data_IF_613702083458
#
_entry.id   IF_613702083458
#
_cell.length_a   1.000
_cell.length_b   1.000
_cell.length_c   1.000
_cell.angle_alpha   90.00
_cell.angle_beta   90.00
_cell.angle_gamma   90.00
#
_symmetry.space_group_name_H-M   'P 1'
#
loop_
_entity.id
_entity.type
_entity.pdbx_description
1 polymer ?
#
# COMPACT_ATOMS: atom_id res chain seq x y z
N UNK A 1 9.91 27.73 -14.11
CA UNK A 1 9.21 26.43 -12.72
C UNK A 1 7.62 26.10 -12.96
N UNK A 2 7.44 25.04 -13.37
CA UNK A 2 6.38 25.05 -12.91
C UNK A 2 5.97 24.11 -11.54
N UNK A 3 5.46 25.04 -11.10
CA UNK A 3 5.58 24.74 -9.07
C UNK A 3 4.18 24.10 -9.30
N UNK A 4 3.89 22.57 -9.27
CA UNK A 4 2.75 21.75 -9.65
C UNK A 4 2.41 21.95 -8.10
N UNK A 5 1.05 22.33 -7.47
CA UNK A 5 1.20 22.52 -6.38
C UNK A 5 0.18 21.34 -6.13
N UNK A 6 1.09 20.72 -5.29
CA UNK A 6 0.29 19.17 -4.83
C UNK A 6 -0.72 19.58 -3.71
N UNK A 7 -1.94 19.37 -4.57
CA UNK A 7 -3.28 19.01 -4.96
C UNK A 7 -3.52 17.96 -3.59
N UNK A 8 -2.60 17.25 -3.23
CA UNK A 8 -3.20 16.05 -2.69
C UNK A 8 -2.90 16.47 -1.18
N UNK A 9 -4.47 16.52 -0.49
CA UNK A 9 -5.06 17.03 0.62
C UNK A 9 -4.37 16.06 1.85
N UNK A 10 -3.50 15.04 1.61
CA UNK A 10 -2.78 14.01 2.66
C UNK A 10 -1.22 14.53 2.78
N UNK A 11 -1.03 15.94 2.06
CA UNK A 11 0.18 16.63 2.58
C UNK A 11 0.02 17.72 3.60
N UNK A 12 -1.09 17.86 3.48
CA UNK A 12 -1.83 18.76 5.06
C UNK A 12 -1.85 18.41 6.18
N UNK A 13 -1.61 17.10 6.22
CA UNK A 13 -1.58 16.28 7.36
C UNK A 13 -0.02 15.28 7.16
N UNK A 14 1.02 15.69 7.22
CA UNK A 14 2.15 14.86 6.83
C UNK A 14 2.57 14.80 8.25
N UNK A 15 2.68 15.49 9.03
CA UNK A 15 2.95 15.64 10.72
C UNK A 15 2.41 15.11 11.28
N UNK A 16 1.23 14.39 11.14
CA UNK A 16 0.37 13.83 12.40
C UNK A 16 0.55 12.23 11.30
N UNK A 17 0.87 11.90 9.93
CA UNK A 17 1.38 10.49 9.60
C UNK A 17 2.16 9.55 10.11
N UNK A 18 0.97 8.19 11.03
CA UNK A 18 1.65 7.38 11.50
C UNK A 18 3.14 6.70 10.54
N UNK A 19 3.77 6.68 10.84
CA UNK A 19 4.86 5.52 9.66
C UNK A 19 4.44 4.11 10.56
N UNK A 20 4.49 3.47 9.56
CA UNK A 20 4.76 1.92 9.77
C UNK A 20 5.68 1.77 11.02
N UNK A 21 5.45 1.49 11.92
CA UNK A 21 6.57 0.59 12.81
C UNK A 21 7.48 -0.19 12.70
N UNK A 22 6.81 -1.49 11.30
CA UNK A 22 7.63 -2.73 10.69
C UNK A 22 7.94 -1.80 9.78
N UNK A 23 9.00 -2.99 8.55
CA UNK A 23 9.53 -3.05 7.42
C UNK A 23 8.41 -3.57 6.59
N UNK A 24 7.95 -2.64 5.79
CA UNK A 24 6.77 -3.54 5.18
C UNK A 24 7.10 -4.01 3.20
N UNK A 25 7.30 -5.04 2.97
CA UNK A 25 7.12 -5.28 1.73
C UNK A 25 5.78 -5.15 -0.14
N UNK A 26 6.22 -4.50 -0.40
CA UNK A 26 5.64 -4.42 -1.48
C UNK A 26 5.23 -5.79 -2.16
N UNK A 27 3.93 -6.04 -2.64
CA UNK A 27 3.31 -7.25 -3.52
C UNK A 27 2.44 -6.69 -4.56
N UNK A 28 2.49 -7.62 -5.46
CA UNK A 28 1.59 -7.48 -6.64
C UNK A 28 0.02 -7.90 -6.06
N UNK A 29 -1.01 -7.47 -6.10
CA UNK A 29 -2.54 -7.98 -6.01
C UNK A 29 -3.11 -8.01 -7.42
N UNK A 30 -2.62 -7.34 -8.59
CA UNK A 30 -3.59 -7.28 -9.84
C UNK A 30 -2.85 -7.82 -11.22
N UNK A 31 -2.67 -7.57 -12.15
CA UNK A 31 -2.92 -7.78 -13.74
C UNK A 31 -1.36 -5.62 -13.87
N UNK A 32 -2.31 -4.99 -13.27
CA UNK A 32 -1.68 -3.56 -13.71
C UNK A 32 -0.54 -2.88 -12.95
N UNK A 33 0.45 -2.44 -13.09
CA UNK A 33 1.55 -2.19 -12.74
C UNK A 33 1.04 -1.20 -11.08
N UNK A 34 0.30 -0.42 -11.05
CA UNK A 34 -0.06 0.16 -10.03
C UNK A 34 -1.32 -0.72 -9.11
N UNK A 35 -1.41 -1.78 -9.36
CA UNK A 35 -1.69 -2.84 -8.25
C UNK A 35 -1.65 -3.72 -7.34
N UNK A 36 -0.39 -2.48 -6.87
CA UNK A 36 0.64 -2.80 -5.07
C UNK A 36 -0.09 -2.63 -4.16
N UNK A 37 0.13 -3.78 -3.32
CA UNK A 37 -0.20 -3.21 -1.95
C UNK A 37 1.22 -3.23 -0.40
N UNK A 38 1.42 -3.06 0.25
CA UNK A 38 2.48 -3.02 1.25
C UNK A 38 2.02 -3.87 2.15
N UNK A 39 2.52 -5.21 2.51
CA UNK A 39 2.29 -6.18 3.74
C UNK A 39 3.81 -6.18 4.71
N UNK A 40 3.44 -6.40 5.73
CA UNK A 40 4.85 -6.18 7.04
C UNK A 40 5.16 -7.38 6.72
N UNK A 41 6.58 -7.63 6.55
CA UNK A 41 7.78 -8.91 6.22
C UNK A 41 7.61 -10.06 8.04
N UNK A 42 6.97 -9.47 9.06
CA UNK A 42 6.56 -10.53 9.85
C UNK A 42 5.47 -11.54 10.11
N UNK A 43 4.91 -10.72 8.79
CA UNK A 43 3.71 -12.03 8.46
C UNK A 43 3.60 -13.24 8.06
N UNK A 44 2.85 -14.54 9.35
CA UNK A 44 3.03 -15.62 8.75
C UNK A 44 3.19 -16.01 7.90
N UNK A 45 3.60 -16.92 6.92
CA UNK A 45 3.74 -17.64 5.82
C UNK A 45 1.83 -17.49 5.06
N UNK A 46 1.37 -18.41 6.18
CA UNK A 46 -0.19 -18.86 6.03
C UNK A 46 -1.51 -17.48 6.08
N UNK A 47 -1.01 -16.91 6.96
CA UNK A 47 -2.06 -15.44 6.77
C UNK A 47 -1.42 -14.73 5.66
N UNK A 48 -0.05 -14.43 5.38
CA UNK A 48 -0.40 -13.66 4.04
C UNK A 48 -0.68 -14.22 2.97
N UNK A 49 -0.97 -15.52 2.80
CA UNK A 49 -1.46 -16.11 1.74
C UNK A 49 -3.23 -15.63 1.73
N UNK A 50 -3.59 -16.22 3.29
CA UNK A 50 -5.25 -15.58 2.77
C UNK A 50 -5.26 -14.32 2.82
N UNK A 51 -4.28 -13.47 3.13
CA UNK A 51 -4.79 -11.85 2.87
C UNK A 51 -4.56 -11.52 1.28
N UNK A 52 -3.85 -11.97 0.74
CA UNK A 52 -3.08 -12.07 -0.42
C UNK A 52 -4.17 -12.81 -1.44
N UNK A 53 -5.01 -13.58 -1.71
CA UNK A 53 -5.86 -14.29 -1.88
C UNK A 53 -7.39 -13.37 -1.62
N UNK A 54 -7.22 -12.51 -0.46
CA UNK A 54 -8.67 -12.17 -0.60
C UNK A 54 -8.36 -10.23 -1.19
N UNK A 55 -7.07 -9.97 -0.53
CA UNK A 55 -7.11 -8.80 -1.52
C UNK A 55 -6.85 -8.58 -2.88
N UNK A 56 -6.16 -9.57 -3.88
CA UNK A 56 -6.66 -10.26 -5.28
C UNK A 56 -8.00 -10.46 -6.01
N UNK A 57 -8.84 -10.51 -4.72
CA UNK A 57 -10.25 -11.21 -5.25
C UNK A 57 -10.76 -10.08 -5.32
N UNK A 58 -10.76 -8.94 -4.37
CA UNK A 58 -11.15 -7.86 -4.53
C UNK A 58 -10.28 -6.35 -5.16
N UNK A 59 -9.57 -6.87 -5.85
CA UNK A 59 -8.89 -5.40 -6.80
C UNK A 59 -10.52 -5.36 -7.35
N UNK A 60 -10.64 -3.64 -7.40
CA UNK A 60 -11.17 -2.94 -8.68
C UNK A 60 -10.50 -3.00 -10.03
N UNK A 61 -11.06 -3.17 -10.88
CA UNK A 61 -10.56 -3.04 -11.88
C UNK A 61 -10.55 -1.49 -12.80
#
# INVERSE_FOLDING_TARGET
MIDTVNLDPREEFQDRRVSPIEELKQVQIGEAAHQVTNLETALQPAEKEKILEMLKSNVDL
#
